data_IF_695490613324
#
_entry.id   IF_695490613324
#
_cell.length_a   1.000
_cell.length_b   1.000
_cell.length_c   1.000
_cell.angle_alpha   90.00
_cell.angle_beta   90.00
_cell.angle_gamma   90.00
#
_symmetry.space_group_name_H-M   'P 1'
#
loop_
_entity.id
_entity.type
_entity.pdbx_description
1 polymer ?
#
# COMPACT_ATOMS: atom_id res chain seq x y z
N UNK A 1 2.19 -4.31 -13.93
CA UNK A 1 2.70 -2.98 -13.23
C UNK A 1 2.25 -1.87 -13.55
N UNK A 2 1.37 -1.53 -14.37
CA UNK A 2 1.02 -0.14 -14.95
C UNK A 2 -0.79 -0.28 -13.79
N UNK A 3 -1.15 -0.81 -13.42
CA UNK A 3 -2.10 -1.23 -12.70
C UNK A 3 -1.69 -0.45 -10.93
N UNK A 4 -0.49 -0.56 -10.97
CA UNK A 4 -0.11 -0.26 -9.58
C UNK A 4 0.35 1.21 -9.85
N UNK A 5 0.55 1.66 -11.03
CA UNK A 5 0.82 3.36 -11.46
C UNK A 5 -0.12 3.43 -11.18
N UNK A 6 -0.95 3.16 -12.02
CA UNK A 6 -2.64 3.92 -12.04
C UNK A 6 -3.34 4.13 -11.10
N UNK A 7 -3.61 2.97 -10.12
CA UNK A 7 -3.82 3.76 -8.86
C UNK A 7 -3.09 4.36 -8.15
N UNK A 8 -1.82 4.19 -8.10
CA UNK A 8 -1.10 5.08 -7.11
C UNK A 8 -1.33 7.00 -7.72
N UNK A 9 -1.31 7.07 -8.67
CA UNK A 9 -1.72 8.40 -9.59
C UNK A 9 -2.97 8.72 -8.89
N UNK A 10 -4.61 7.94 -9.28
CA UNK A 10 -5.85 7.83 -8.98
C UNK A 10 -5.76 8.36 -7.14
N UNK A 11 -5.11 8.10 -6.74
CA UNK A 11 -4.90 8.10 -5.13
C UNK A 11 -4.01 8.94 -4.65
N UNK A 12 -3.36 10.00 -4.95
CA UNK A 12 -1.47 10.74 -4.98
C UNK A 12 -1.00 10.14 -4.04
N UNK A 13 -0.87 8.58 -3.88
CA UNK A 13 0.54 7.97 -3.17
C UNK A 13 2.02 8.55 -3.51
N UNK A 14 3.05 9.29 -2.56
CA UNK A 14 3.95 9.45 -2.59
C UNK A 14 4.93 8.08 -3.23
N UNK A 15 6.04 8.49 -3.00
CA UNK A 15 7.09 7.45 -4.25
C UNK A 15 7.05 6.43 -3.32
N UNK A 16 7.40 6.69 -1.40
CA UNK A 16 7.40 5.44 -0.55
C UNK A 16 5.84 4.77 -0.50
N UNK A 17 4.88 5.24 -0.91
CA UNK A 17 3.90 4.86 -0.31
C UNK A 17 3.35 3.84 -1.52
N UNK A 18 3.74 4.34 -2.68
CA UNK A 18 3.71 3.44 -4.15
C UNK A 18 4.67 2.22 -4.19
N UNK A 19 5.60 2.36 -3.23
CA UNK A 19 6.68 1.61 -3.08
C UNK A 19 6.28 0.43 -2.50
N UNK A 20 5.92 0.88 -1.30
CA UNK A 20 4.86 -0.03 -0.05
C UNK A 20 4.07 -1.23 -0.69
N UNK A 21 2.80 0.09 -1.25
CA UNK A 21 1.70 -1.03 -1.61
C UNK A 21 2.18 -1.80 -3.03
N UNK A 22 3.26 -1.69 -3.95
CA UNK A 22 3.44 -3.04 -4.67
C UNK A 22 4.60 -3.75 -3.60
N UNK A 23 5.04 -3.80 -2.85
CA UNK A 23 5.42 -4.44 -1.48
C UNK A 23 4.41 -5.73 -0.88
N UNK A 24 3.00 -4.87 -0.61
CA UNK A 24 2.20 -5.55 -0.33
C UNK A 24 1.65 -6.77 -1.29
N UNK A 25 1.22 -6.11 -2.07
CA UNK A 25 0.91 -6.91 -3.63
C UNK A 25 1.66 -8.29 -4.09
N UNK A 26 3.12 -7.79 -4.04
CA UNK A 26 3.77 -8.82 -4.62
C UNK A 26 4.86 -9.68 -3.10
N UNK A 27 4.29 -8.94 -1.89
CA UNK A 27 5.12 -10.33 -1.41
C UNK A 27 4.87 -10.83 -0.31
N UNK A 28 5.08 -11.62 0.94
CA UNK A 28 4.77 -12.79 1.48
C UNK A 28 4.04 -12.12 2.62
N UNK A 29 3.90 -11.35 2.67
CA UNK A 29 3.39 -10.41 4.19
C UNK A 29 3.00 -9.37 3.86
N UNK A 30 2.16 -8.85 5.00
CA UNK A 30 1.56 -7.55 4.77
C UNK A 30 1.84 -6.72 6.46
N UNK A 31 2.43 -7.42 7.49
CA UNK A 31 3.01 -6.82 8.70
C UNK A 31 3.87 -5.23 8.70
N UNK A 32 4.03 -4.71 9.35
CA UNK A 32 4.72 -3.28 9.23
C UNK A 32 6.39 -3.83 9.42
N UNK A 33 5.93 -4.63 10.76
CA UNK A 33 7.75 -5.36 10.74
C UNK A 33 8.29 -5.71 9.61
N UNK A 34 7.59 -6.51 8.19
CA UNK A 34 8.04 -6.99 7.25
C UNK A 34 8.40 -5.68 6.05
N UNK A 35 7.39 -4.71 6.13
CA UNK A 35 7.50 -3.57 5.80
C UNK A 35 9.03 -2.63 6.05
N UNK A 36 9.41 -2.55 7.74
CA UNK A 36 10.50 -2.32 8.33
C UNK A 36 11.59 -2.79 7.65
N UNK A 37 11.38 -4.01 7.82
CA UNK A 37 13.08 -4.70 7.38
C UNK A 37 13.01 -4.58 5.91
N UNK A 38 12.34 -4.80 4.62
CA UNK A 38 12.34 -4.22 3.68
C UNK A 38 12.57 -2.67 3.05
N UNK A 39 12.46 -1.84 3.81
CA UNK A 39 12.40 -0.70 3.24
C UNK A 39 13.31 0.20 4.45
N UNK A 40 14.61 -0.71 5.54
CA UNK A 40 14.71 0.10 6.32
C UNK A 40 14.52 1.10 7.02
N UNK A 41 13.04 1.26 7.35
CA UNK A 41 12.79 2.50 8.34
C UNK A 41 11.99 1.88 9.62
N UNK A 42 11.84 2.62 10.65
CA UNK A 42 10.88 2.14 11.97
C UNK A 42 9.89 1.53 11.80
N UNK A 43 9.34 -0.16 12.60
CA UNK A 43 8.32 -0.21 12.35
C UNK A 43 7.14 0.71 12.66
N UNK A 44 7.56 2.09 13.41
CA UNK A 44 6.15 3.04 13.64
C UNK A 44 6.10 4.12 12.21
N UNK A 45 7.25 4.22 11.77
CA UNK A 45 7.47 5.27 10.21
C UNK A 45 6.61 4.20 9.27
N UNK A 46 6.70 2.54 9.12
CA UNK A 46 5.80 1.69 8.28
C UNK A 46 4.29 1.59 8.42
N UNK A 47 4.28 2.01 9.84
CA UNK A 47 2.57 2.18 10.20
C UNK A 47 2.18 3.36 9.78
N UNK A 48 2.93 4.19 10.17
CA UNK A 48 2.65 5.81 9.80
C UNK A 48 2.21 5.89 8.07
N UNK A 49 3.22 5.05 7.21
CA UNK A 49 2.85 4.99 5.74
C UNK A 49 1.32 4.06 5.36
N UNK A 50 1.39 3.28 6.29
CA UNK A 50 0.03 2.55 6.38
C UNK A 50 -1.13 2.89 6.69
N UNK A 51 -1.00 4.18 7.53
CA UNK A 51 -2.03 4.76 8.34
C UNK A 51 -2.76 5.84 7.18
N UNK A 52 -1.22 6.57 6.38
CA UNK A 52 -1.30 7.38 5.11
C UNK A 52 -2.16 7.08 4.22
N UNK A 53 -1.53 5.70 3.59
CA UNK A 53 -2.53 5.19 2.69
C UNK A 53 -3.90 5.15 2.44
N UNK A 54 -4.11 3.84 3.94
CA UNK A 54 -5.58 3.78 4.19
C UNK A 54 -6.59 5.93 4.27
N UNK A 55 -6.26 6.57 4.82
CA UNK A 55 -6.39 7.86 4.65
C UNK A 55 -6.71 8.29 2.91
N UNK A 56 -5.82 7.82 2.34
CA UNK A 56 -5.62 8.25 1.28
C UNK A 56 -6.75 6.87 0.40
N UNK A 57 -7.11 6.23 0.38
CA UNK A 57 -7.57 5.17 -0.89
C UNK A 57 -9.41 5.09 0.41
N UNK A 58 -9.54 5.87 1.22
CA UNK A 58 -10.62 5.99 2.28
C UNK A 58 -11.32 4.54 2.71
N UNK A 59 -10.16 3.64 3.47
CA UNK A 59 -10.17 2.56 4.28
C UNK A 59 -9.66 2.88 5.42
N UNK A 60 -9.89 1.23 6.13
CA UNK A 60 -9.62 1.27 7.67
C UNK A 60 -8.59 0.44 8.05
N UNK A 61 -7.94 -0.61 7.33
CA UNK A 61 -7.29 -1.70 6.93
C UNK A 61 -6.19 -1.65 5.85
N UNK A 62 -5.39 -2.89 5.99
CA UNK A 62 -4.17 -3.67 5.03
C UNK A 62 -5.15 -3.96 4.25
N UNK A 63 -6.54 -5.04 4.73
CA UNK A 63 -7.08 -5.92 4.25
C UNK A 63 -8.37 -5.36 3.37
N UNK A 64 -8.59 -4.00 3.81
CA UNK A 64 -9.54 -3.31 3.31
C UNK A 64 -8.77 -2.25 1.83
N UNK A 65 -8.00 -1.94 2.17
CA UNK A 65 -6.57 -1.04 0.92
C UNK A 65 -6.00 -2.34 -0.41
N UNK A 66 -6.18 -3.56 0.27
CA UNK A 66 -6.05 -4.76 -0.79
C UNK A 66 -7.13 -5.44 -1.46
N UNK A 67 -8.28 -5.33 -0.61
CA UNK A 67 -9.42 -5.52 -1.29
C UNK A 67 -10.10 -4.55 -2.75
N UNK A 68 -9.75 -3.26 -1.83
CA UNK A 68 -9.95 -1.97 -3.42
C UNK A 68 -9.06 -1.96 -3.98
N UNK A 69 -7.87 -2.29 -4.12
CA UNK A 69 -7.22 -2.72 -5.54
C UNK A 69 -7.34 -4.01 -5.94
N UNK A 70 -7.45 -4.89 -5.15
CA UNK A 70 -8.47 -6.08 -6.45
C UNK A 70 -9.52 -5.40 -7.16
N UNK A 71 -10.72 -4.88 -6.39
CA UNK A 71 -11.96 -4.79 -7.22
C UNK A 71 -11.75 -3.83 -7.97
N UNK A 72 -10.71 -2.27 -7.86
CA UNK A 72 -10.83 -1.66 -9.38
C UNK A 72 -9.63 -2.68 -10.40
N UNK A 73 -8.57 -3.32 -10.17
CA UNK A 73 -7.92 -3.91 -10.63
C UNK A 73 -8.93 -4.81 -11.72
N UNK A 74 -9.89 -5.57 -11.15
CA UNK A 74 -10.74 -6.97 -11.81
C UNK A 74 -12.26 -6.22 -12.56
N UNK A 75 -12.44 -5.30 -11.94
CA UNK A 75 -13.83 -4.57 -12.28
C UNK A 75 -13.29 -3.12 -13.41
N UNK A 76 -12.19 -2.56 -12.95
CA UNK A 76 -12.14 -1.68 -13.83
C UNK A 76 -11.37 -1.79 -15.45
#
# INVERSE_FOLDING_TARGET
MDSIRAFAKKYSLSKRESEILKLLITGTDVSGEYISSEFGISPNTARIHIKNMNIKFGTRSKGQMLQKFIREMVVG
#
